data_IF_383258958650
#
_entry.id   IF_383258958650
#
_cell.length_a   1.000
_cell.length_b   1.000
_cell.length_c   1.000
_cell.angle_alpha   90.00
_cell.angle_beta   90.00
_cell.angle_gamma   90.00
#
_symmetry.space_group_name_H-M   'P 1'
#
loop_
_entity.id
_entity.type
_entity.pdbx_description
1 polymer ?
#
# COMPACT_ATOMS: atom_id res chain seq x y z
N UNK A 1 -22.42 -3.11 -21.86
CA UNK A 1 -21.42 -3.79 -21.80
C UNK A 1 -20.64 -4.74 -21.07
N UNK A 2 -20.52 -5.94 -21.52
CA UNK A 2 -20.48 -7.20 -19.96
C UNK A 2 -19.03 -6.88 -19.45
N UNK A 3 -19.20 -6.86 -18.34
CA UNK A 3 -18.23 -6.84 -17.44
C UNK A 3 -17.54 -7.97 -17.50
N UNK A 4 -16.28 -8.29 -18.58
CA UNK A 4 -15.45 -9.61 -18.49
C UNK A 4 -14.87 -9.68 -17.51
N UNK A 5 -15.44 -11.17 -17.04
CA UNK A 5 -15.08 -11.79 -15.76
C UNK A 5 -13.41 -11.41 -14.92
N UNK A 6 -13.09 -10.43 -14.36
CA UNK A 6 -11.85 -10.69 -13.97
C UNK A 6 -11.22 -11.77 -13.42
N UNK A 7 -10.25 -11.80 -13.70
CA UNK A 7 -9.11 -13.31 -13.16
C UNK A 7 -9.16 -12.42 -11.91
N UNK A 8 -9.60 -14.19 -10.78
CA UNK A 8 -9.51 -13.75 -9.37
C UNK A 8 -8.19 -12.97 -8.55
N UNK A 9 -6.80 -13.22 -9.20
CA UNK A 9 -5.77 -12.64 -9.33
C UNK A 9 -6.04 -10.88 -8.93
N UNK A 10 -6.48 -10.38 -10.37
CA UNK A 10 -6.75 -9.02 -10.26
C UNK A 10 -7.58 -8.47 -9.38
N UNK A 11 -9.00 -9.40 -9.03
CA UNK A 11 -9.95 -9.16 -8.28
C UNK A 11 -9.67 -8.77 -7.17
N UNK A 12 -8.34 -10.08 -6.30
CA UNK A 12 -8.10 -9.80 -5.27
C UNK A 12 -7.14 -8.19 -5.19
N UNK A 13 -6.29 -7.99 -5.98
CA UNK A 13 -5.34 -6.84 -5.80
C UNK A 13 -6.25 -5.40 -5.77
N UNK A 14 -7.40 -5.62 -6.74
CA UNK A 14 -8.51 -4.25 -6.87
C UNK A 14 -8.71 -4.22 -5.63
N UNK A 15 -9.18 -5.52 -4.97
CA UNK A 15 -9.99 -5.24 -4.07
C UNK A 15 -8.82 -4.98 -2.41
N UNK A 16 -8.11 -5.07 -2.38
CA UNK A 16 -6.68 -4.89 -1.34
C UNK A 16 -6.70 -2.67 -1.99
N UNK A 17 -6.03 -2.62 -2.64
CA UNK A 17 -6.04 -1.61 -3.10
C UNK A 17 -7.03 -0.68 -2.68
N UNK A 18 -8.49 -1.35 -3.16
CA UNK A 18 -9.23 0.01 -2.49
C UNK A 18 -9.00 0.02 -0.97
N UNK A 19 -8.66 -1.15 -0.52
CA UNK A 19 -8.88 -1.33 1.29
C UNK A 19 -8.04 -0.45 2.31
N UNK A 20 -6.81 -0.38 0.80
CA UNK A 20 -5.69 0.43 1.40
C UNK A 20 -5.81 1.83 1.35
N UNK A 21 -6.51 2.13 0.00
CA UNK A 21 -6.81 3.23 -0.55
C UNK A 21 -7.78 3.96 0.72
N UNK A 22 -8.40 3.77 1.40
CA UNK A 22 -9.45 4.03 2.53
C UNK A 22 -8.89 4.24 3.67
N UNK A 23 -8.15 3.14 4.03
CA UNK A 23 -7.21 3.56 5.08
C UNK A 23 -6.34 4.35 5.06
N UNK A 24 -5.42 4.61 4.13
CA UNK A 24 -4.83 5.86 3.50
C UNK A 24 -5.82 7.44 4.04
N UNK A 25 -6.37 7.22 3.08
CA UNK A 25 -7.59 8.37 3.79
C UNK A 25 -8.03 8.20 5.15
N UNK A 26 -8.25 7.36 5.70
CA UNK A 26 -8.27 7.35 7.80
C UNK A 26 -7.01 7.92 8.04
N UNK A 27 -6.02 7.68 7.61
CA UNK A 27 -4.79 8.01 8.07
C UNK A 27 -4.15 9.02 8.08
N UNK A 28 -4.46 9.91 6.81
CA UNK A 28 -4.00 11.48 6.56
C UNK A 28 -5.56 12.18 7.60
N UNK A 29 -6.93 11.37 7.69
CA UNK A 29 -7.57 12.88 8.55
C UNK A 29 -6.96 12.52 10.51
N UNK A 30 -6.81 11.48 10.53
CA UNK A 30 -6.28 10.76 11.43
C UNK A 30 -4.72 12.11 12.13
N UNK A 31 -3.84 12.14 10.92
CA UNK A 31 -2.33 12.86 11.19
C UNK A 31 -2.59 14.13 11.31
N UNK A 32 -3.70 14.46 10.54
CA UNK A 32 -3.94 15.99 10.31
C UNK A 32 -4.50 16.69 11.54
N UNK A 33 -6.05 15.97 12.04
CA UNK A 33 -6.90 16.18 12.93
C UNK A 33 -6.28 15.89 14.63
N UNK A 34 -5.50 14.79 14.51
CA UNK A 34 -5.58 13.87 15.85
C UNK A 34 -3.95 13.71 16.42
N UNK A 35 -3.12 14.49 16.09
CA UNK A 35 -1.38 14.24 15.58
C UNK A 35 -1.23 13.72 17.04
N UNK A 36 -1.69 14.36 18.30
CA UNK A 36 -1.08 13.98 19.68
C UNK A 36 -1.33 12.76 20.05
N UNK A 37 -2.91 12.48 19.24
CA UNK A 37 -3.40 10.80 20.15
C UNK A 37 -2.69 10.30 19.29
N UNK A 38 -2.27 10.22 17.81
CA UNK A 38 -1.15 9.10 17.39
C UNK A 38 -0.06 8.88 17.97
N UNK A 39 0.64 10.23 18.40
CA UNK A 39 1.91 10.00 19.09
C UNK A 39 1.52 9.33 20.27
N UNK A 40 0.42 9.57 21.22
CA UNK A 40 -0.13 8.77 22.56
C UNK A 40 0.07 7.40 22.07
N UNK A 41 -0.81 7.06 20.85
CA UNK A 41 -1.06 5.45 20.87
C UNK A 41 0.06 5.20 20.43
N UNK A 42 1.03 5.08 19.45
CA UNK A 42 2.18 4.80 19.87
C UNK A 42 3.29 4.07 20.50
N UNK A 43 3.21 5.59 21.76
CA UNK A 43 3.80 5.17 22.91
C UNK A 43 3.15 4.67 23.95
N UNK A 44 1.98 3.96 23.96
CA UNK A 44 1.59 3.35 24.77
C UNK A 44 2.11 2.23 25.04
N UNK A 45 2.33 1.11 24.15
CA UNK A 45 3.28 -0.13 24.11
C UNK A 45 4.51 0.35 24.79
N UNK A 46 5.12 0.99 24.89
CA UNK A 46 6.53 1.07 25.06
C UNK A 46 6.69 1.64 26.94
N UNK A 47 5.44 2.81 27.08
CA UNK A 47 4.96 2.69 28.42
C UNK A 47 4.83 1.55 29.25
N UNK A 48 4.47 0.24 28.94
CA UNK A 48 4.16 -0.89 29.67
C UNK A 48 5.25 -1.48 29.62
N UNK A 49 5.58 -1.90 28.61
CA UNK A 49 6.74 -3.08 28.09
C UNK A 49 8.33 -3.01 28.45
N UNK A 50 8.60 -1.29 28.82
CA UNK A 50 10.11 -1.17 28.91
C UNK A 50 10.97 -1.41 28.22
N UNK A 51 10.50 -1.92 26.95
CA UNK A 51 12.12 -2.40 26.26
C UNK A 51 12.18 -1.20 25.40
N UNK A 52 11.72 -0.48 25.15
CA UNK A 52 11.81 0.28 23.84
C UNK A 52 11.61 1.78 24.16
N UNK A 53 12.21 2.74 23.25
CA UNK A 53 12.15 4.10 23.91
C UNK A 53 11.02 4.92 23.15
N UNK A 54 10.11 5.75 23.76
CA UNK A 54 9.49 6.49 23.38
C UNK A 54 9.26 7.69 22.55
N UNK A 55 8.92 7.87 21.96
CA UNK A 55 9.14 9.37 20.74
C UNK A 55 8.73 10.33 22.05
N UNK A 56 9.97 11.33 21.85
CA UNK A 56 9.64 12.61 22.96
C UNK A 56 8.48 13.26 21.86
N UNK A 57 7.40 13.78 22.62
CA UNK A 57 6.21 14.49 22.39
C UNK A 57 6.93 16.33 21.40
N UNK A 58 6.25 16.04 20.23
CA UNK A 58 7.26 17.32 19.79
C UNK A 58 5.77 18.38 19.85
N UNK A 59 6.64 19.64 20.23
CA UNK A 59 5.61 20.67 20.52
C UNK A 59 5.50 21.54 19.00
N UNK A 60 6.39 20.89 18.03
CA UNK A 60 5.84 21.57 16.74
C UNK A 60 5.69 20.57 16.06
N UNK A 61 4.48 20.55 15.27
CA UNK A 61 3.94 19.51 14.41
C UNK A 61 3.96 19.33 13.29
N UNK A 62 5.54 19.59 13.12
CA UNK A 62 6.31 19.71 11.43
C UNK A 62 6.11 18.64 10.26
N UNK A 63 5.88 17.01 11.34
CA UNK A 63 6.33 16.32 10.87
C UNK A 63 4.49 15.70 10.02
N UNK A 64 3.24 16.75 10.58
CA UNK A 64 1.91 16.31 10.51
C UNK A 64 1.68 16.56 8.77
N UNK A 65 2.14 17.94 8.43
CA UNK A 65 1.87 18.37 6.90
C UNK A 65 2.55 16.88 5.97
N UNK A 66 3.42 16.59 6.32
CA UNK A 66 4.48 15.71 5.50
C UNK A 66 3.75 14.22 6.08
N UNK A 67 3.73 14.01 6.77
CA UNK A 67 2.78 12.83 7.16
C UNK A 67 1.53 12.62 6.65
N UNK A 68 0.55 13.51 6.31
CA UNK A 68 -0.68 13.61 5.57
C UNK A 68 -0.60 13.63 4.31
N UNK A 69 0.32 14.78 3.01
CA UNK A 69 0.66 14.43 2.21
C UNK A 69 0.62 13.67 1.61
N UNK A 70 1.86 12.79 2.55
CA UNK A 70 2.20 11.29 2.24
C UNK A 70 0.94 10.41 1.82
N UNK A 71 -0.05 10.52 3.06
CA UNK A 71 -1.13 9.84 3.07
C UNK A 71 -1.93 10.07 1.83
N UNK A 72 -2.25 11.15 1.65
CA UNK A 72 -3.52 11.25 0.75
C UNK A 72 -2.60 11.08 -0.65
N UNK A 73 -1.34 11.33 -1.06
CA UNK A 73 -0.43 10.58 -2.44
C UNK A 73 -0.62 9.26 -2.67
N UNK A 74 -0.08 8.54 -1.41
CA UNK A 74 -0.96 7.34 -0.83
C UNK A 74 -1.85 6.51 -1.74
N UNK A 75 -2.92 6.84 -0.93
CA UNK A 75 -4.83 6.75 -1.46
C UNK A 75 -4.99 7.05 -2.64
N UNK A 76 -4.31 8.00 -3.59
CA UNK A 76 -4.66 8.76 -4.63
C UNK A 76 -3.95 7.49 -5.40
N UNK A 77 -3.13 6.77 -5.43
CA UNK A 77 -2.38 6.06 -6.27
C UNK A 77 -2.87 4.62 -6.03
N UNK A 78 -3.35 4.19 -4.88
CA UNK A 78 -4.10 2.68 -4.44
C UNK A 78 -5.26 3.07 -5.15
N UNK A 79 -6.36 3.76 -5.27
CA UNK A 79 -7.52 4.23 -6.02
C UNK A 79 -7.36 4.24 -7.29
N UNK A 80 -6.18 4.64 -8.08
CA UNK A 80 -5.74 4.98 -9.12
C UNK A 80 -5.63 3.31 -10.05
N UNK A 81 -4.82 2.65 -8.68
CA UNK A 81 -3.97 1.15 -9.06
C UNK A 81 -5.45 -0.01 -9.19
N UNK A 82 -6.58 0.51 -8.33
CA UNK A 82 -7.68 -0.20 -8.17
C UNK A 82 -8.32 0.16 -9.62
N UNK A 83 -8.72 1.10 -9.50
CA UNK A 83 -9.42 1.98 -11.18
C UNK A 83 -8.50 0.93 -12.41
N UNK A 84 -7.32 1.10 -12.37
CA UNK A 84 -6.60 0.85 -13.49
C UNK A 84 -5.86 0.02 -13.29
N UNK A 85 -5.73 -1.50 -12.82
CA UNK A 85 -4.53 -2.36 -12.71
C UNK A 85 -3.84 -2.56 -13.84
N UNK A 86 -4.02 -2.22 -14.90
CA UNK A 86 -3.23 -2.72 -16.03
C UNK A 86 -1.87 -1.45 -16.16
N UNK A 87 -1.86 -0.55 -15.35
CA UNK A 87 -1.18 0.71 -15.09
C UNK A 87 -0.36 0.42 -14.28
N UNK A 88 0.69 -0.97 -14.43
CA UNK A 88 1.75 -1.18 -13.46
C UNK A 88 3.03 -0.41 -12.50
N UNK A 89 2.77 0.96 -13.44
CA UNK A 89 3.91 2.19 -12.72
C UNK A 89 2.84 2.52 -11.13
N UNK A 90 1.93 2.55 -11.61
CA UNK A 90 0.86 2.66 -9.68
C UNK A 90 1.09 2.00 -8.94
N UNK A 91 1.76 0.41 -9.27
CA UNK A 91 1.81 -0.51 -8.31
C UNK A 91 2.78 0.07 -7.50
N UNK A 92 4.16 0.21 -8.51
CA UNK A 92 5.76 -0.10 -8.95
C UNK A 92 5.73 1.60 -7.14
N UNK A 93 5.08 2.85 -8.19
CA UNK A 93 4.94 3.68 -6.90
C UNK A 93 4.23 3.40 -5.66
N UNK A 94 3.86 2.93 -5.29
CA UNK A 94 3.47 2.10 -4.45
C UNK A 94 4.31 1.52 -3.32
N UNK A 95 4.45 0.20 -4.24
CA UNK A 95 5.54 -0.50 -3.34
C UNK A 95 6.96 0.36 -3.69
N UNK A 96 7.60 0.96 -3.97
CA UNK A 96 8.74 1.79 -3.61
C UNK A 96 8.37 2.68 -2.38
N UNK A 97 7.53 3.39 -2.23
CA UNK A 97 6.96 4.06 -1.12
C UNK A 97 7.17 2.97 -0.02
N UNK A 98 6.70 2.23 0.22
CA UNK A 98 6.34 1.29 0.99
C UNK A 98 7.99 0.54 1.26
N UNK A 99 8.52 0.16 0.45
CA UNK A 99 10.00 -0.24 0.77
C UNK A 99 10.93 0.89 1.13
N UNK A 100 10.92 2.31 0.92
CA UNK A 100 11.70 2.89 1.02
C UNK A 100 11.23 3.37 2.49
N UNK A 101 9.93 3.25 2.97
CA UNK A 101 9.79 4.04 4.32
C UNK A 101 9.86 2.56 5.32
N UNK A 102 9.90 1.67 5.03
CA UNK A 102 10.03 0.45 5.82
C UNK A 102 11.72 0.43 6.08
N UNK A 103 11.96 0.38 5.19
CA UNK A 103 13.85 0.40 4.83
C UNK A 103 14.38 1.51 5.86
N UNK A 104 13.48 3.04 6.10
CA UNK A 104 14.09 4.00 6.46
C UNK A 104 13.81 4.10 7.78
N UNK A 105 12.50 3.15 8.37
CA UNK A 105 12.25 3.11 9.82
C UNK A 105 13.72 1.95 10.06
N UNK A 106 13.64 0.58 9.73
CA UNK A 106 14.54 -0.02 10.34
C UNK A 106 15.78 0.39 10.49
N UNK A 107 16.57 1.31 9.33
CA UNK A 107 17.62 1.68 9.21
C UNK A 107 17.59 2.56 10.56
N UNK A 108 17.15 3.62 10.61
CA UNK A 108 17.00 4.41 12.12
C UNK A 108 16.66 4.33 13.17
N UNK A 109 16.18 3.12 13.34
CA UNK A 109 15.55 2.09 14.43
C UNK A 109 17.00 1.55 15.00
N UNK A 110 17.80 0.86 14.03
CA UNK A 110 19.40 0.45 14.13
C UNK A 110 20.13 0.84 14.42
N UNK A 111 19.96 2.17 13.70
CA UNK A 111 21.83 2.91 13.61
C UNK A 111 21.53 4.33 14.33
N UNK A 112 20.11 4.82 14.70
CA UNK A 112 20.06 6.40 15.24
C UNK A 112 19.35 5.93 16.84
N UNK A 113 18.01 5.77 16.57
CA UNK A 113 17.76 5.92 18.20
C UNK A 113 16.67 4.59 18.27
N UNK A 114 16.81 3.93 19.04
CA UNK A 114 15.77 2.90 19.35
C UNK A 114 14.47 3.20 19.64
N UNK A 115 13.88 4.42 18.99
CA UNK A 115 12.14 4.77 19.21
C UNK A 115 11.48 3.70 18.86
N UNK A 116 10.13 3.47 19.87
CA UNK A 116 9.37 2.16 19.11
C UNK A 116 8.78 2.62 18.16
N UNK A 117 8.48 4.35 17.87
CA UNK A 117 7.92 4.53 16.65
C UNK A 117 8.45 4.14 15.37
N UNK A 118 9.85 4.10 15.42
CA UNK A 118 10.80 3.71 13.84
C UNK A 118 10.38 1.61 14.10
N UNK A 119 10.25 1.08 14.88
CA UNK A 119 9.70 -0.02 14.80
C UNK A 119 8.53 -0.81 14.87
N UNK A 120 7.44 0.10 14.98
CA UNK A 120 6.09 0.24 14.40
C UNK A 120 6.11 0.50 13.23
N UNK A 121 6.41 1.83 12.73
CA UNK A 121 6.52 2.20 11.31
C UNK A 121 6.59 0.82 10.43
N UNK A 122 8.31 0.27 10.67
CA UNK A 122 8.54 -0.76 10.01
C UNK A 122 7.77 -2.12 9.92
N UNK A 123 6.77 -2.55 10.80
CA UNK A 123 6.14 -3.72 11.10
C UNK A 123 5.06 -3.25 10.43
N UNK A 124 4.32 -2.20 10.21
CA UNK A 124 3.30 -1.56 9.87
C UNK A 124 3.20 -1.66 7.94
N UNK A 125 4.68 -1.00 7.72
CA UNK A 125 4.87 -0.81 6.19
C UNK A 125 5.62 -2.19 5.50
N UNK A 126 6.42 -2.74 6.43
CA UNK A 126 6.76 -4.23 5.83
C UNK A 126 5.69 -5.33 5.40
N UNK A 127 4.77 -5.87 6.32
CA UNK A 127 3.71 -6.97 5.40
C UNK A 127 2.79 -5.61 4.00
N UNK A 128 2.53 -4.28 4.24
CA UNK A 128 1.79 -3.81 3.19
C UNK A 128 2.63 -3.91 2.14
N UNK A 129 4.17 -3.60 2.20
CA UNK A 129 5.35 -3.83 1.24
C UNK A 129 5.19 -5.10 0.25
N UNK A 130 4.73 -6.53 0.98
CA UNK A 130 4.95 -7.74 0.65
C UNK A 130 3.65 -8.08 0.34
N UNK A 131 2.45 -7.78 0.96
CA UNK A 131 1.08 -8.12 0.71
C UNK A 131 0.99 -7.46 -1.10
N UNK A 132 1.16 -6.42 -1.23
CA UNK A 132 1.09 -5.90 -2.60
C UNK A 132 1.86 -6.11 -3.51
N UNK A 133 3.22 -6.25 -3.18
CA UNK A 133 4.10 -7.27 -3.99
C UNK A 133 3.63 -8.60 -4.42
N UNK A 134 3.38 -9.46 -3.60
CA UNK A 134 2.55 -10.52 -4.02
C UNK A 134 1.37 -10.69 -5.05
N UNK A 135 0.11 -9.60 -4.49
CA UNK A 135 -0.65 -9.56 -5.57
C UNK A 135 -0.60 -8.98 -6.56
N UNK A 136 0.46 -7.78 -6.80
CA UNK A 136 0.60 -7.56 -7.53
C UNK A 136 1.06 -8.55 -9.07
N UNK A 137 2.10 -8.64 -8.67
CA UNK A 137 2.62 -10.03 -9.42
C UNK A 137 1.86 -10.97 -10.11
N UNK A 138 0.57 -11.49 -8.90
CA UNK A 138 -0.05 -12.71 -9.26
C UNK A 138 -0.81 -11.93 -10.57
N UNK A 139 -1.40 -10.47 -10.36
CA UNK A 139 -2.42 -9.86 -11.15
C UNK A 139 -1.60 -9.75 -12.39
N UNK A 140 -0.42 -9.04 -12.50
CA UNK A 140 0.41 -9.20 -13.97
C UNK A 140 0.54 -10.49 -14.59
N UNK A 141 0.89 -11.39 -13.87
CA UNK A 141 0.95 -12.79 -14.41
C UNK A 141 -0.33 -13.27 -14.98
N UNK A 142 -1.12 -12.68 -14.44
CA UNK A 142 -3.36 -13.48 -14.76
C UNK A 142 -3.03 -12.35 -16.01
N UNK A 143 -3.18 -11.21 -16.10
CA UNK A 143 -3.36 -10.13 -17.02
C UNK A 143 -2.49 -10.70 -18.30
N UNK A 144 -1.15 -11.33 -18.07
CA UNK A 144 -0.34 -11.44 -19.41
C UNK A 144 -1.07 -12.71 -19.92
N UNK A 145 -1.11 -13.59 -19.38
CA UNK A 145 -1.81 -14.88 -19.80
C UNK A 145 -3.31 -15.10 -20.50
N UNK A 146 -3.81 -13.80 -20.16
CA UNK A 146 -5.47 -13.80 -20.81
C UNK A 146 -5.20 -12.76 -21.70
N UNK A 147 -3.88 -11.81 -22.43
CA UNK A 147 -3.79 -11.12 -23.31
C UNK A 147 -3.02 -12.30 -23.86
N UNK A 148 -2.36 -13.63 -23.81
CA UNK A 148 -1.70 -14.42 -24.92
C UNK A 148 -2.22 -15.60 -25.38
N UNK A 149 -3.87 -15.70 -25.11
CA UNK A 149 -4.90 -16.30 -25.21
C UNK A 149 -5.68 -15.69 -26.09
N UNK A 150 -5.58 -15.49 -27.25
CA UNK A 150 -6.55 -14.79 -28.53
C UNK A 150 -7.73 -16.01 -28.58
N UNK A 151 -8.46 -15.26 -28.08
CA UNK A 151 -9.80 -16.08 -29.07
C UNK A 151 -9.87 -16.86 -29.82
N UNK A 152 -10.05 -17.72 -30.17
CA UNK A 152 -9.74 -18.68 -31.65
C UNK A 152 -11.12 -18.22 -32.35
N UNK A 153 -10.93 -16.96 -33.29
CA UNK A 153 -11.34 -16.69 -33.90
C UNK A 153 -12.45 -17.37 -34.23
N UNK A 154 -13.81 -17.12 -34.92
CA UNK A 154 -14.84 -17.87 -35.52
C UNK A 154 -14.11 -18.71 -36.34
N UNK A 155 -14.07 -20.07 -35.99
CA UNK A 155 -13.95 -20.75 -37.13
C UNK A 155 -14.85 -20.65 -38.69
N UNK A 156 -14.16 -20.58 -39.44
CA UNK A 156 -14.66 -19.91 -40.45
C UNK A 156 -14.90 -21.19 -41.61
N UNK A 157 -16.13 -20.84 -41.45
CA UNK A 157 -17.31 -22.23 -41.95
C UNK A 157 -16.70 -22.29 -43.76
N UNK A 158 -15.99 -23.41 -43.94
CA UNK A 158 -15.79 -23.67 -45.86
C UNK A 158 -16.84 -23.28 -46.39
N UNK A 159 -17.06 -23.09 -47.47
CA UNK A 159 -18.56 -23.10 -48.19
C UNK A 159 -18.18 -24.66 -49.04
N UNK A 160 -19.45 -25.38 -48.58
CA UNK A 160 -19.51 -26.56 -49.45
C UNK A 160 -19.45 -26.69 -50.15
N UNK A 161 -19.24 -27.16 -51.36
CA UNK A 161 -18.72 -27.41 -52.74
C UNK A 161 -20.26 -27.84 -53.87
#
# INVERSE_FOLDING_TARGET
MEAKDRPAAVTNYVTIMRILGLLYVLGALLFFFFPDWVLWFINLLPKVIRLVEIIPESSEHFWVPLATSMMVMLAIIAFSAAASPEIRILAYVHMASKACSSLGYLYFFIFKAHYFAYLIGFLVDLPIFILVTWLALRAFAAMKKDAATPEAGPAVATPES
#
